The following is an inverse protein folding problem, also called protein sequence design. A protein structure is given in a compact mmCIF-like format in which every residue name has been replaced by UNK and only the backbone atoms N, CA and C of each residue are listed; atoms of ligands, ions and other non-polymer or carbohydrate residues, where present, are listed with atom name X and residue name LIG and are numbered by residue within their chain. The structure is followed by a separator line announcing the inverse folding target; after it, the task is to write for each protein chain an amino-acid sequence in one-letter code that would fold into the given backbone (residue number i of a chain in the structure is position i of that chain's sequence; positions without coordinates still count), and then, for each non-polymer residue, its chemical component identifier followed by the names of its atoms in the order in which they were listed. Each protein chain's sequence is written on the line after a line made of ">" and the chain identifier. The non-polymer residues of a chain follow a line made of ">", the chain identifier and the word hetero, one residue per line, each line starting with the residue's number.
data_IF_947399526450
#
_entry.id   IF_947399526450
#
_cell.length_a   1.000
_cell.length_b   1.000
_cell.length_c   1.000
_cell.angle_alpha   90.00
_cell.angle_beta   90.00
_cell.angle_gamma   90.00
#
_symmetry.space_group_name_H-M   'P 1'
#
loop_
_entity.id
_entity.type
_entity.pdbx_description
1 polymer ?
#
# COMPACT_ATOMS: atom_id res chain seq x y z
N UNK A 1 -8.20 -15.15 8.21
CA UNK A 1 -7.82 -15.80 9.04
C UNK A 1 -6.49 -16.12 8.45
N UNK A 2 -5.99 -16.26 6.91
CA UNK A 2 -4.91 -15.95 6.75
C UNK A 2 -3.80 -15.52 6.84
N UNK A 3 -4.17 -13.64 6.64
CA UNK A 3 -3.87 -12.49 7.30
C UNK A 3 -3.50 -12.59 8.49
N UNK A 4 -4.15 -13.26 9.08
CA UNK A 4 -3.62 -12.84 10.90
C UNK A 4 -2.33 -13.98 10.73
N UNK A 5 -2.31 -14.85 10.00
CA UNK A 5 -1.26 -15.84 10.04
C UNK A 5 0.31 -15.09 9.20
N UNK A 6 -0.03 -14.52 9.01
CA UNK A 6 1.18 -13.48 8.10
C UNK A 6 1.39 -12.46 9.22
N UNK A 7 0.02 -11.87 9.89
CA UNK A 7 0.82 -11.40 11.11
C UNK A 7 1.46 -11.73 12.45
N UNK A 8 1.42 -13.31 12.57
CA UNK A 8 1.68 -13.93 13.61
C UNK A 8 3.58 -14.59 13.37
N UNK A 9 4.00 -14.50 11.96
CA UNK A 9 5.14 -14.16 11.71
C UNK A 9 5.81 -12.69 12.51
N UNK A 10 4.82 -11.84 12.45
CA UNK A 10 5.86 -10.70 12.57
C UNK A 10 6.13 -10.81 14.35
N UNK A 11 5.25 -11.93 15.00
CA UNK A 11 5.92 -11.72 16.41
C UNK A 11 6.38 -12.71 16.44
N UNK A 12 6.89 -13.38 15.55
CA UNK A 12 7.94 -14.84 15.66
C UNK A 12 9.14 -14.21 16.22
N UNK A 13 10.13 -14.49 17.17
CA UNK A 13 11.09 -13.90 17.77
C UNK A 13 12.61 -14.81 17.34
N UNK A 14 11.78 -15.82 16.34
CA UNK A 14 12.84 -16.75 15.73
C UNK A 14 13.21 -16.31 14.33
N UNK A 15 12.14 -15.23 13.56
CA UNK A 15 12.50 -14.45 12.66
C UNK A 15 12.96 -13.35 12.54
N UNK A 16 14.13 -12.74 12.05
CA UNK A 16 15.01 -11.82 11.95
C UNK A 16 14.31 -10.30 11.98
N UNK A 17 14.49 -9.38 12.65
CA UNK A 17 14.23 -7.89 13.02
C UNK A 17 13.42 -7.30 11.64
N UNK A 18 13.93 -7.32 10.68
CA UNK A 18 13.60 -6.97 9.20
C UNK A 18 12.64 -7.72 8.23
N UNK A 19 13.00 -9.33 8.56
CA UNK A 19 11.55 -9.65 8.06
C UNK A 19 10.57 -9.49 9.03
N UNK A 20 10.56 -9.57 10.51
CA UNK A 20 9.27 -9.28 10.93
C UNK A 20 8.82 -7.35 10.61
N UNK A 21 9.15 -6.61 10.17
CA UNK A 21 9.03 -5.54 9.44
C UNK A 21 8.20 -6.27 8.17
N UNK A 22 8.97 -7.10 7.21
CA UNK A 22 8.44 -7.16 6.04
C UNK A 22 6.48 -8.24 6.33
N UNK A 23 6.89 -8.43 7.54
CA UNK A 23 5.48 -9.22 7.95
C UNK A 23 4.28 -8.42 7.68
N UNK A 24 4.75 -7.35 8.63
CA UNK A 24 3.70 -6.58 8.82
C UNK A 24 3.28 -5.72 7.33
N UNK A 25 4.46 -5.27 6.95
CA UNK A 25 3.97 -4.74 5.22
C UNK A 25 2.97 -5.70 5.02
N UNK A 26 3.46 -6.88 4.35
CA UNK A 26 2.42 -8.10 3.98
C UNK A 26 1.32 -8.11 4.26
N UNK A 27 0.90 -7.89 5.41
CA UNK A 27 -0.30 -7.93 6.07
C UNK A 27 -0.69 -6.16 5.99
N UNK A 28 -0.70 -5.52 5.77
CA UNK A 28 -1.29 -4.21 5.14
C UNK A 28 -1.34 -4.53 3.60
N UNK A 29 -0.55 -5.09 2.64
CA UNK A 29 -0.42 -5.17 1.36
C UNK A 29 -1.74 -6.15 1.22
N UNK A 30 -1.82 -7.06 1.79
CA UNK A 30 -2.70 -8.13 1.50
C UNK A 30 -4.48 -7.35 2.28
N UNK A 31 -4.24 -6.72 3.49
CA UNK A 31 -5.41 -6.11 3.57
C UNK A 31 -6.17 -5.11 2.67
N UNK A 32 -5.27 -4.16 1.77
CA UNK A 32 -5.54 -3.68 0.60
C UNK A 32 -6.33 -4.19 -0.30
N UNK A 33 -5.58 -5.38 -0.70
CA UNK A 33 -6.62 -6.16 -1.42
C UNK A 33 -7.60 -6.93 -1.12
N UNK A 34 -7.53 -7.27 -0.13
CA UNK A 34 -9.03 -7.91 0.50
C UNK A 34 -10.15 -6.89 0.01
N UNK A 35 -9.35 -5.38 0.83
CA UNK A 35 -10.73 -4.57 1.03
C UNK A 35 -11.08 -4.04 -0.90
N UNK A 36 -10.14 -4.24 -1.68
CA UNK A 36 -10.40 -3.43 -2.89
C UNK A 36 -11.41 -4.88 -4.06
N UNK A 37 -11.66 -5.39 -3.59
CA UNK A 37 -11.69 -7.04 -4.18
C UNK A 37 -12.84 -7.43 -3.52
N UNK A 38 -12.69 -8.20 -1.97
CA UNK A 38 -13.67 -8.61 -1.48
C UNK A 38 -14.20 -8.08 -0.63
N UNK A 39 -14.15 -6.78 0.29
CA UNK A 39 -15.04 -6.00 0.78
C UNK A 39 -15.64 -5.13 -0.02
N UNK A 40 -15.47 -4.63 -1.34
CA UNK A 40 -15.99 -3.97 -2.29
C UNK A 40 -17.13 -5.19 -3.22
N UNK A 41 -16.80 -5.96 -3.39
CA UNK A 41 -18.28 -6.86 -3.83
C UNK A 41 -19.02 -7.25 -2.91
N UNK A 42 -18.71 -7.38 -1.37
CA UNK A 42 -20.13 -7.66 -0.03
C UNK A 42 -21.03 -6.18 -0.31
N UNK A 43 -20.04 -5.01 -0.44
CA UNK A 43 -20.43 -3.97 -0.33
C UNK A 43 -21.70 -3.65 -1.42
N UNK A 44 -21.11 -3.95 -3.21
CA UNK A 44 -21.76 -4.14 -3.77
C UNK A 44 -23.21 -4.97 -3.95
N UNK A 45 -23.27 -6.39 -3.34
CA UNK A 45 -23.87 -7.05 -2.73
C UNK A 45 -25.62 -6.51 -1.67
N UNK A 46 -24.87 -5.43 -0.69
CA UNK A 46 -25.52 -4.75 0.19
C UNK A 46 -26.44 -3.84 -0.80
N UNK A 47 -25.65 -3.08 -1.43
CA UNK A 47 -26.60 -1.90 -2.05
C UNK A 47 -27.68 -2.52 -3.34
N UNK A 48 -27.49 -3.95 -3.84
CA UNK A 48 -28.05 -4.59 -4.70
C UNK A 48 -29.27 -5.21 -4.14
N UNK A 49 -29.12 -4.87 -2.45
CA UNK A 49 -30.30 -5.79 -1.80
C UNK A 49 -30.38 -7.44 -1.80
N UNK A 50 -28.93 -8.04 -1.92
CA UNK A 50 -28.96 -8.83 -2.19
C UNK A 50 -28.85 -10.04 -0.57
N UNK A 51 -29.42 -10.73 -0.06
CA UNK A 51 -29.56 -11.42 1.44
C UNK A 51 -29.48 -13.01 1.60
N UNK A 52 -29.09 -13.48 0.42
CA UNK A 52 -28.75 -14.43 0.82
C UNK A 52 -27.28 -15.04 1.14
N UNK A 53 -27.18 -15.96 2.37
CA UNK A 53 -26.38 -16.63 3.01
C UNK A 53 -25.71 -17.28 1.89
N UNK A 54 -24.22 -17.10 2.07
CA UNK A 54 -22.97 -17.96 1.07
C UNK A 54 -23.21 -19.06 2.06
N UNK A 55 -22.18 -19.80 0.62
CA UNK A 55 -22.88 -21.57 1.45
C UNK A 55 -21.76 -21.67 2.32
N UNK A 56 -20.79 -21.55 2.84
CA UNK A 56 -19.80 -21.89 3.79
C UNK A 56 -19.73 -21.09 5.12
N UNK A 57 -19.96 -20.12 4.96
CA UNK A 57 -20.04 -19.11 6.32
C UNK A 57 -21.33 -19.26 6.94
N UNK A 58 -22.72 -19.80 6.10
CA UNK A 58 -23.62 -19.15 6.26
C UNK A 58 -24.33 -18.02 6.80
N UNK A 59 -23.09 -16.73 6.47
CA UNK A 59 -23.41 -15.31 6.77
C UNK A 59 -23.91 -15.05 5.42
N UNK A 60 -25.03 -13.80 5.90
CA UNK A 60 -25.18 -12.41 4.64
C UNK A 60 -24.03 -12.13 4.62
N UNK A 61 -24.05 -10.97 3.03
CA UNK A 61 -23.44 -9.87 2.98
C UNK A 61 -23.23 -9.05 3.75
N UNK A 62 -23.82 -8.08 4.65
CA UNK A 62 -24.23 -7.55 5.62
C UNK A 62 -23.46 -8.75 7.05
N UNK A 63 -23.68 -9.36 7.03
CA UNK A 63 -23.00 -10.14 8.45
C UNK A 63 -21.85 -10.38 8.26
N UNK A 64 -21.40 -10.73 7.10
CA UNK A 64 -20.04 -10.77 6.73
C UNK A 64 -18.89 -9.43 7.08
N UNK A 65 -19.56 -8.73 6.69
CA UNK A 65 -19.00 -6.71 6.57
C UNK A 65 -19.20 -6.70 7.89
N UNK A 66 -19.97 -7.04 8.71
CA UNK A 66 -19.76 -6.59 10.21
C UNK A 66 -18.98 -7.77 11.25
N UNK A 67 -18.84 -8.47 10.64
CA UNK A 67 -17.48 -9.49 11.01
C UNK A 67 -16.31 -9.42 10.45
N UNK A 68 -16.00 -8.59 9.36
CA UNK A 68 -15.00 -8.02 8.70
C UNK A 68 -14.63 -7.17 9.85
N UNK A 69 -15.26 -5.96 9.69
CA UNK A 69 -15.25 -4.87 10.63
C UNK A 69 -14.59 -5.43 11.97
N UNK A 70 -15.32 -6.15 12.79
CA UNK A 70 -14.53 -6.49 14.08
C UNK A 70 -13.38 -6.99 14.05
N UNK A 71 -13.08 -7.89 13.29
CA UNK A 71 -11.98 -8.54 13.12
C UNK A 71 -10.82 -7.57 12.80
N UNK A 72 -11.09 -6.85 11.43
CA UNK A 72 -10.02 -6.15 11.49
C UNK A 72 -9.82 -5.01 11.95
N UNK A 73 -10.51 -4.39 12.70
CA UNK A 73 -10.46 -3.34 14.02
C UNK A 73 -9.18 -4.06 14.71
N UNK A 74 -9.63 -5.66 15.32
CA UNK A 74 -8.51 -5.97 16.20
C UNK A 74 -7.34 -6.29 15.74
N UNK A 75 -6.84 -6.83 14.42
CA UNK A 75 -5.95 -7.23 13.95
C UNK A 75 -5.03 -5.82 13.21
N UNK A 76 -5.83 -4.97 13.18
CA UNK A 76 -5.22 -3.78 12.99
C UNK A 76 -4.17 -3.03 13.84
N UNK A 77 -5.16 -3.17 15.11
CA UNK A 77 -4.65 -2.67 16.45
C UNK A 77 -3.53 -3.57 17.19
N UNK A 78 -3.33 -4.30 16.90
CA UNK A 78 -2.33 -6.06 16.80
C UNK A 78 -1.06 -5.16 15.89
N UNK A 79 -1.15 -5.17 14.49
CA UNK A 79 -0.33 -4.70 13.83
C UNK A 79 0.29 -3.68 13.94
N UNK A 80 -0.63 -2.30 14.55
CA UNK A 80 0.08 -1.21 14.79
C UNK A 80 1.14 -1.44 16.21
N UNK A 81 0.59 -2.27 16.89
CA UNK A 81 1.48 -2.71 18.27
C UNK A 81 2.75 -3.18 17.90
N UNK A 82 2.27 -4.02 17.44
CA UNK A 82 3.79 -4.92 16.84
C UNK A 82 4.90 -3.85 16.44
N UNK A 83 4.15 -3.11 15.15
CA UNK A 83 5.07 -1.96 14.40
C UNK A 83 5.70 -1.16 15.48
N UNK A 84 5.27 -0.23 16.32
CA UNK A 84 5.77 0.52 17.54
C UNK A 84 6.98 -0.52 18.17
N UNK A 85 6.59 -1.88 18.38
CA UNK A 85 7.66 -2.44 19.14
C UNK A 85 8.91 -2.36 17.88
N UNK A 86 8.85 -3.02 16.95
CA UNK A 86 9.73 -3.36 16.15
C UNK A 86 10.65 -2.12 15.40
N UNK A 87 9.60 -0.96 15.70
CA UNK A 87 10.56 0.85 15.36
C UNK A 87 11.48 0.63 16.40
N UNK A 88 11.12 0.75 17.92
CA UNK A 88 11.83 1.27 18.78
C UNK A 88 13.03 -0.17 19.10
N UNK A 89 12.63 -1.50 18.88
CA UNK A 89 13.89 -2.14 18.78
C UNK A 89 14.97 -1.20 17.43
N UNK A 90 14.51 -0.89 16.54
CA UNK A 90 15.46 -0.73 15.52
C UNK A 90 16.63 0.89 16.26
N UNK A 91 16.30 1.29 17.49
CA UNK A 91 17.25 2.47 18.01
C UNK A 91 18.31 1.25 18.51
N UNK A 92 18.72 0.67 19.06
CA UNK A 92 19.57 -0.53 18.93
C UNK A 92 20.66 -0.90 18.18
N UNK A 93 19.87 -0.39 16.89
CA UNK A 93 20.69 -0.36 15.55
C UNK A 93 21.38 1.41 15.16
N UNK A 94 21.05 2.54 16.01
CA UNK A 94 21.21 3.58 15.52
C UNK A 94 20.34 3.54 15.01
N UNK A 95 19.20 3.44 14.59
CA UNK A 95 17.83 3.83 13.50
C UNK A 95 16.99 4.66 14.41
N UNK A 96 16.44 5.46 14.20
CA UNK A 96 15.29 6.13 14.61
C UNK A 96 14.42 6.66 14.20
N UNK A 97 12.98 6.50 13.82
CA UNK A 97 11.91 6.95 13.38
C UNK A 97 11.66 8.33 13.84
N UNK A 98 11.72 9.14 13.91
CA UNK A 98 11.11 10.79 14.11
C UNK A 98 10.44 11.37 13.38
N UNK A 99 10.11 12.35 13.72
CA UNK A 99 8.99 13.92 13.34
C UNK A 99 10.36 14.84 13.48
N UNK A 100 9.67 15.55 12.65
CA UNK A 100 10.71 16.54 12.25
C UNK A 100 10.98 17.84 13.21
N UNK A 101 10.00 17.99 14.66
CA UNK A 101 10.30 18.60 15.54
C UNK A 101 11.29 17.56 16.75
N UNK A 102 11.86 16.73 16.33
CA UNK A 102 12.21 16.31 17.36
C UNK A 102 14.01 15.75 16.29
N UNK A 103 14.06 16.55 15.68
CA UNK A 103 15.46 16.66 15.09
C UNK A 103 16.26 17.74 15.65
N UNK A 104 17.69 17.44 15.11
CA UNK A 104 18.39 19.15 15.40
C UNK A 104 18.38 20.20 14.31
N UNK A 105 18.91 21.18 14.64
CA UNK A 105 18.59 22.42 14.16
C UNK A 105 19.46 22.17 12.77
N UNK A 106 20.62 21.73 12.56
CA UNK A 106 21.36 21.22 11.84
C UNK A 106 20.67 20.72 11.35
N UNK A 107 19.43 19.38 11.55
CA UNK A 107 19.21 18.23 10.66
C UNK A 107 17.71 18.74 9.85
N UNK A 108 17.13 19.63 10.89
CA UNK A 108 15.76 20.43 10.31
C UNK A 108 16.25 21.51 9.54
N UNK A 109 17.22 22.63 9.24
CA UNK A 109 17.62 23.17 8.15
C UNK A 109 18.09 22.36 6.61
N UNK A 110 18.73 21.19 7.36
CA UNK A 110 18.72 20.32 5.78
C UNK A 110 17.45 19.65 5.52
N UNK A 111 16.48 19.37 6.57
CA UNK A 111 15.27 18.91 5.46
C UNK A 111 14.22 19.33 5.08
N UNK A 112 14.54 21.06 5.96
CA UNK A 112 13.54 22.07 4.91
C UNK A 112 14.57 22.43 3.91
N UNK A 113 15.35 22.60 3.42
CA UNK A 113 15.92 22.66 2.14
C UNK A 113 15.51 21.39 1.22
N UNK A 114 15.63 20.09 1.71
CA UNK A 114 15.33 18.68 0.55
C UNK A 114 13.38 19.38 0.14
N UNK A 115 12.24 19.84 0.99
CA UNK A 115 11.17 19.98 1.22
C UNK A 115 11.51 21.07 -0.16
N UNK A 116 12.21 21.84 0.12
CA UNK A 116 11.88 23.57 -0.65
C UNK A 116 12.11 22.99 -2.30
N UNK A 117 13.27 21.84 -2.29
CA UNK A 117 13.83 21.81 -3.49
C UNK A 117 13.45 20.55 -4.03
N UNK A 118 12.72 19.27 -3.39
CA UNK A 118 12.05 17.94 -4.28
C UNK A 118 10.78 18.11 -3.90
N UNK A 119 10.30 18.48 -2.75
CA UNK A 119 8.91 17.87 -2.26
C UNK A 119 7.59 18.84 -2.55
N UNK A 120 8.25 20.42 -2.12
CA UNK A 120 7.40 21.61 -2.53
C UNK A 120 6.89 21.78 -3.59
N UNK A 121 7.68 21.96 -4.82
CA UNK A 121 7.42 21.89 -6.03
C UNK A 121 6.54 21.02 -6.91
N UNK A 122 6.05 19.40 -5.96
CA UNK A 122 5.30 18.72 -6.13
C UNK A 122 4.02 18.39 -5.98
N UNK A 123 3.52 19.47 -4.58
CA UNK A 123 2.32 19.38 -4.10
C UNK A 123 1.65 20.12 -4.68
N UNK A 124 -0.10 19.96 -4.85
CA UNK A 124 -0.75 20.80 -5.63
C UNK A 124 -2.00 20.97 -4.41
N UNK A 125 -1.87 21.83 -3.43
CA UNK A 125 -3.22 22.17 -2.96
C UNK A 125 -4.11 22.31 -3.92
N UNK A 126 -5.34 21.60 -3.20
CA UNK A 126 -6.94 21.28 -3.96
C UNK A 126 -7.97 22.15 -3.26
N UNK A 127 -8.30 23.14 -2.87
CA UNK A 127 -8.85 24.22 -2.44
C UNK A 127 -10.18 23.51 -2.47
N UNK A 128 -11.35 23.22 -1.48
CA UNK A 128 -12.47 23.04 -1.66
C UNK A 128 -13.35 24.22 -1.08
N UNK A 129 -14.30 24.20 -1.82
CA UNK A 129 -15.35 25.64 -2.08
C UNK A 129 -16.42 25.36 -2.39
N UNK A 130 -17.78 26.43 -1.91
CA UNK A 130 -18.78 26.52 -2.84
C UNK A 130 -18.81 26.35 -4.36
N UNK A 131 -17.46 26.66 -5.16
CA UNK A 131 -17.08 26.71 -6.77
C UNK A 131 -16.06 25.82 -6.83
N UNK A 132 -15.32 24.69 -6.09
CA UNK A 132 -14.86 23.77 -6.29
C UNK A 132 -15.05 22.75 -5.48
N UNK A 133 -16.03 21.72 -6.13
CA UNK A 133 -15.93 20.71 -5.83
C UNK A 133 -15.38 19.41 -5.24
N UNK A 134 -15.52 18.55 -4.27
CA UNK A 134 -14.25 17.83 -3.54
C UNK A 134 -13.61 16.97 -4.98
N UNK A 135 -12.11 17.67 -4.89
CA UNK A 135 -11.37 16.60 -5.45
C UNK A 135 -11.49 15.09 -5.64
N UNK A 136 -11.79 14.35 -7.03
CA UNK A 136 -11.22 12.67 -7.10
C UNK A 136 -10.06 12.24 -6.57
N UNK A 137 -9.92 11.86 -5.30
CA UNK A 137 -8.85 11.50 -4.99
C UNK A 137 -8.61 9.86 -5.71
N UNK A 138 -7.09 9.54 -5.94
CA UNK A 138 -6.92 8.48 -5.77
C UNK A 138 -6.61 7.43 -5.50
N UNK A 139 -7.28 5.83 -5.78
CA UNK A 139 -7.09 4.50 -5.19
C UNK A 139 -5.88 4.55 -4.44
N UNK A 140 -5.87 4.39 -2.91
CA UNK A 140 -5.08 3.96 -2.29
C UNK A 140 -3.97 5.48 -1.93
N UNK A 141 -4.51 6.54 -2.48
CA UNK A 141 -3.47 7.60 -2.29
C UNK A 141 -3.67 8.35 -0.89
N UNK A 142 -2.25 8.97 -0.41
CA UNK A 142 -2.52 9.32 0.88
C UNK A 142 -2.60 10.94 0.73
N UNK A 143 -3.36 11.50 1.92
CA UNK A 143 -4.07 12.51 1.48
C UNK A 143 -3.45 13.28 3.01
N UNK A 144 -3.35 14.47 2.89
CA UNK A 144 -3.25 15.66 4.09
C UNK A 144 -4.56 16.67 3.89
N UNK A 145 -5.51 16.41 5.15
CA UNK A 145 -6.52 17.35 4.73
C UNK A 145 -5.98 18.78 5.83
N UNK A 146 -6.46 19.37 5.29
CA UNK A 146 -5.56 20.99 5.81
C UNK A 146 -7.07 22.12 6.03
N UNK A 147 -7.69 22.55 7.23
CA UNK A 147 -8.18 23.82 7.63
C UNK A 147 -7.52 24.87 7.50
N UNK A 148 -8.04 25.69 6.69
CA UNK A 148 -7.19 26.96 6.74
C UNK A 148 -8.30 28.58 7.13
N UNK A 149 -7.80 29.11 7.83
CA UNK A 149 -8.54 30.53 8.15
C UNK A 149 -8.66 31.39 6.76
N UNK A 150 -9.78 31.93 6.47
CA UNK A 150 -9.82 33.05 5.14
C UNK A 150 -10.55 34.16 5.40
N UNK A 151 -9.77 34.90 6.81
CA UNK A 151 -10.91 35.98 7.31
C UNK A 151 -12.62 36.13 6.93
N UNK A 152 -12.99 35.53 6.52
CA UNK A 152 -14.35 35.49 5.66
C UNK A 152 -15.04 34.20 6.39
N UNK A 153 -14.23 32.76 6.07
CA UNK A 153 -15.14 31.85 6.99
C UNK A 153 -13.98 30.66 6.74
N UNK A 154 -13.82 29.68 7.39
CA UNK A 154 -13.07 28.36 7.61
C UNK A 154 -13.26 27.97 6.11
N UNK A 155 -12.14 27.64 5.40
CA UNK A 155 -12.20 26.74 4.30
C UNK A 155 -11.08 25.32 4.42
N UNK A 156 -11.40 24.66 3.32
CA UNK A 156 -10.55 23.27 3.60
C UNK A 156 -9.89 23.02 2.34
N UNK A 157 -9.05 22.24 2.84
CA UNK A 157 -7.71 22.06 1.20
C UNK A 157 -7.24 20.57 1.52
N UNK A 158 -6.96 19.79 0.14
CA UNK A 158 -6.38 18.94 0.41
C UNK A 158 -5.38 18.90 -0.52
N UNK A 159 -4.12 18.01 0.00
CA UNK A 159 -2.74 17.88 -0.57
C UNK A 159 -2.39 16.53 -0.50
N UNK A 160 -2.63 16.20 -1.78
CA UNK A 160 -2.15 14.50 -2.04
C UNK A 160 -0.92 14.56 -2.34
N UNK A 161 -0.06 13.42 -1.43
CA UNK A 161 0.71 13.27 -1.44
C UNK A 161 1.29 12.54 -2.87
N UNK A 162 2.15 12.84 -3.87
CA UNK A 162 2.31 12.03 -4.91
C UNK A 162 3.05 10.79 -4.54
N UNK A 163 2.82 9.92 -5.66
CA UNK A 163 3.19 8.53 -5.31
C UNK A 163 5.23 8.65 -5.81
N UNK A 164 5.21 9.52 -6.98
CA UNK A 164 6.78 9.46 -7.32
C UNK A 164 8.24 10.24 -5.95
N UNK A 165 7.01 10.68 -4.88
CA UNK A 165 8.05 10.98 -3.46
C UNK A 165 7.81 9.61 -2.86
N UNK A 166 9.65 9.31 -2.05
CA UNK A 166 9.18 8.55 -1.17
C UNK A 166 8.73 8.54 -0.10
N UNK A 167 7.98 7.62 0.60
CA UNK A 167 7.69 7.66 2.12
C UNK A 167 8.04 8.01 3.09
N UNK A 168 9.39 8.25 2.82
CA UNK A 168 10.16 8.17 4.04
C UNK A 168 11.83 9.33 3.65
N UNK A 169 12.16 10.53 4.17
CA UNK A 169 13.71 10.62 4.34
C UNK A 169 14.48 9.97 5.34
N UNK A 170 15.39 10.36 4.55
CA UNK A 170 16.78 9.78 5.58
C UNK A 170 17.69 10.82 5.87
N UNK A 171 18.07 11.21 7.72
CA UNK A 171 19.22 11.82 7.62
C UNK A 171 19.93 11.67 8.70
N UNK A 172 21.18 11.66 8.51
CA UNK A 172 22.40 11.05 9.52
C UNK A 172 22.97 12.28 10.18
N UNK A 173 23.59 11.91 11.41
CA UNK A 173 24.12 12.86 12.50
C UNK A 173 24.99 11.78 13.23
N UNK A 174 26.56 11.81 13.05
CA UNK A 174 27.22 11.19 13.55
C UNK A 174 26.53 9.82 13.08
N UNK A 175 26.90 8.36 14.13
CA UNK A 175 26.89 7.50 13.84
C UNK A 175 24.81 6.71 13.48
N UNK A 176 23.95 8.05 14.11
CA UNK A 176 23.04 7.61 14.17
C UNK A 176 21.95 7.95 12.74
N UNK A 177 21.19 7.55 12.04
CA UNK A 177 20.37 7.48 11.05
C UNK A 177 18.67 7.78 11.16
N UNK A 178 18.16 8.80 10.78
CA UNK A 178 16.86 9.33 11.00
C UNK A 178 15.75 8.87 10.31
N UNK A 179 15.13 8.38 9.93
CA UNK A 179 14.11 8.34 9.34
C UNK A 179 13.02 9.19 9.77
N UNK A 180 12.31 10.14 8.56
CA UNK A 180 11.24 10.94 9.13
C UNK A 180 10.18 10.92 7.89
N UNK A 181 9.08 10.99 8.32
CA UNK A 181 7.69 10.64 7.31
C UNK A 181 7.40 12.00 6.28
N UNK A 182 7.63 11.45 5.20
CA UNK A 182 6.88 12.34 3.93
C UNK A 182 5.62 13.16 4.85
N UNK A 183 4.86 12.68 4.87
CA UNK A 183 3.58 13.01 5.44
C UNK A 183 3.72 14.20 6.65
N UNK A 184 5.20 13.77 7.88
CA UNK A 184 5.07 14.24 8.78
C UNK A 184 6.08 15.26 8.57
N UNK A 185 6.66 15.38 7.44
CA UNK A 185 7.53 16.96 6.52
C UNK A 185 6.94 17.41 6.18
N UNK A 186 5.53 17.48 4.93
CA UNK A 186 4.45 18.05 4.57
C UNK A 186 4.10 18.66 5.34
N UNK A 187 3.06 18.04 6.84
CA UNK A 187 2.77 18.82 7.34
C UNK A 187 3.18 19.84 8.42
N UNK A 188 5.08 19.71 8.71
CA UNK A 188 5.31 20.52 9.69
C UNK A 188 6.09 21.66 8.68
N UNK A 189 5.80 21.62 7.48
CA UNK A 189 6.23 22.82 6.48
C UNK A 189 5.20 23.00 6.09
N UNK A 190 4.30 22.90 6.05
CA UNK A 190 2.37 23.01 5.27
C UNK A 190 2.46 24.43 5.21
N UNK A 191 2.67 25.48 5.86
CA UNK A 191 2.73 26.99 5.63
C UNK A 191 3.18 27.58 4.21
N UNK A 192 4.34 26.95 3.91
CA UNK A 192 4.87 27.06 2.41
C UNK A 192 3.78 27.21 1.43
N UNK A 193 2.70 26.19 1.61
CA UNK A 193 1.70 26.02 0.36
C UNK A 193 0.92 26.95 1.00
N UNK A 194 0.67 27.87 1.86
CA UNK A 194 -1.16 28.52 1.91
C UNK A 194 -0.15 29.68 2.49
N UNK A 195 0.80 30.39 1.85
CA UNK A 195 1.28 31.42 1.95
C UNK A 195 0.07 32.63 2.43
N UNK A 196 0.38 33.19 3.55
CA UNK A 196 -0.71 34.28 4.04
C UNK A 196 -2.34 33.48 4.53
N UNK A 197 -2.38 32.53 4.51
CA UNK A 197 -3.49 32.03 5.08
C UNK A 197 -2.87 31.46 6.53
N UNK A 198 -3.63 30.67 7.99
CA UNK A 198 -3.33 30.44 9.11
C UNK A 198 -4.25 29.19 8.93
N UNK A 199 -3.43 28.06 8.80
CA UNK A 199 -3.87 26.64 8.92
C UNK A 199 -3.78 26.12 10.59
N UNK A 200 -5.47 25.76 10.79
CA UNK A 200 -5.79 26.08 11.92
C UNK A 200 -5.58 24.56 12.37
N UNK A 201 -5.72 23.37 11.60
CA UNK A 201 -5.74 21.99 11.30
C UNK A 201 -5.32 20.84 10.28
N UNK A 202 -4.43 20.04 10.90
CA UNK A 202 -4.13 19.18 9.95
C UNK A 202 -4.21 17.64 10.12
N UNK A 203 -4.75 16.85 9.36
CA UNK A 203 -4.47 15.22 9.44
C UNK A 203 -4.40 14.23 7.97
N UNK A 204 -3.42 13.71 8.30
CA UNK A 204 -3.73 12.63 7.23
C UNK A 204 -4.44 11.63 7.00
N UNK A 205 -5.26 10.97 6.03
CA UNK A 205 -5.74 10.40 5.80
C UNK A 205 -5.86 9.17 3.86
N UNK A 206 -6.19 8.22 4.68
CA UNK A 206 -6.45 7.52 3.06
C UNK A 206 -7.47 6.62 2.44
N UNK A 207 -7.41 6.68 1.25
CA UNK A 207 -9.07 5.89 0.71
C UNK A 207 -8.59 4.62 -0.02
N UNK A 208 -9.22 3.86 0.12
CA UNK A 208 -9.10 2.16 -0.95
C UNK A 208 -10.27 2.59 -1.28
N UNK A 209 -10.64 1.82 -2.85
CA UNK A 209 -11.69 2.32 -3.37
C UNK A 209 -11.56 0.66 -3.94
N UNK A 210 -12.99 0.36 -4.52
CA UNK A 210 -13.43 -0.90 -5.18
C UNK A 210 -12.53 -0.75 -6.68
N UNK A 211 -11.67 -1.88 -6.69
CA UNK A 211 -11.01 -2.43 -7.91
C UNK A 211 -11.73 -3.90 -8.33
N UNK A 212 -12.70 -4.02 -7.98
CA UNK A 212 -13.90 -5.21 -8.48
C UNK A 212 -14.36 -5.18 -9.18
N UNK A 213 -13.88 -4.90 -10.91
CA UNK A 213 -14.94 -4.49 -11.83
C UNK A 213 -14.84 -5.91 -12.50
N UNK A 214 -15.63 -6.34 -13.14
CA UNK A 214 -16.10 -7.29 -13.99
C UNK A 214 -15.29 -6.99 -15.17
N UNK A 215 -14.54 -7.62 -16.37
CA UNK A 215 -14.37 -7.63 -17.03
C UNK A 215 -15.33 -8.37 -18.27
N UNK A 216 -16.53 -7.99 -19.58
CA UNK A 216 -16.97 -8.55 -20.04
C UNK A 216 -16.48 -8.60 -21.22
N UNK A 217 -15.80 -9.94 -21.31
CA UNK A 217 -14.82 -10.79 -22.59
C UNK A 217 -15.64 -11.22 -23.87
N UNK A 218 -17.47 -11.21 -23.12
CA UNK A 218 -18.42 -11.11 -24.72
C UNK A 218 -18.48 -10.00 -24.96
N UNK A 219 -17.97 -10.02 -26.39
CA UNK A 219 -18.58 -9.03 -27.17
C UNK A 219 -17.14 -7.78 -27.80
N UNK A 220 -15.87 -7.97 -26.66
CA UNK A 220 -14.72 -6.97 -26.88
C UNK A 220 -14.30 -7.05 -28.29
N UNK A 221 -14.74 -6.21 -29.37
CA UNK A 221 -13.92 -6.28 -30.16
C UNK A 221 -12.35 -6.35 -30.38
N UNK A 222 -11.62 -5.39 -29.10
CA UNK A 222 -10.60 -5.13 -28.81
C UNK A 222 -10.44 -5.28 -27.23
N UNK A 223 -9.48 -6.76 -26.78
CA UNK A 223 -9.48 -6.91 -25.37
C UNK A 223 -8.47 -5.48 -24.59
N UNK A 224 -7.32 -5.41 -25.16
CA UNK A 224 -6.24 -4.45 -24.97
C UNK A 224 -7.13 -3.40 -24.62
N UNK A 225 -7.68 -2.71 -25.46
CA UNK A 225 -8.61 -1.55 -25.15
C UNK A 225 -9.54 -1.85 -24.16
N UNK A 226 -10.15 -2.96 -23.86
CA UNK A 226 -11.18 -3.18 -22.54
C UNK A 226 -10.07 -3.30 -21.53
N UNK A 227 -9.13 -3.96 -21.52
CA UNK A 227 -8.08 -3.83 -20.64
C UNK A 227 -7.53 -2.52 -19.60
N UNK A 228 -7.36 -1.39 -21.21
CA UNK A 228 -6.80 -0.18 -20.34
C UNK A 228 -8.04 0.32 -19.52
N UNK A 229 -9.09 0.37 -20.46
CA UNK A 229 -11.02 0.70 -19.68
C UNK A 229 -10.75 0.60 -18.42
N UNK A 230 -10.77 -0.59 -18.22
CA UNK A 230 -10.76 -1.33 -16.27
C UNK A 230 -9.51 -0.72 -15.95
N UNK A 231 -8.47 -0.74 -16.35
CA UNK A 231 -7.71 -0.10 -15.42
C UNK A 231 -7.75 1.20 -14.98
N UNK A 232 -8.60 2.22 -16.05
CA UNK A 232 -8.79 3.52 -15.80
C UNK A 232 -9.79 3.75 -14.61
N UNK A 233 -10.88 2.79 -15.28
CA UNK A 233 -11.84 2.20 -13.87
C UNK A 233 -11.62 2.17 -12.67
N UNK A 234 -10.90 1.28 -12.26
CA UNK A 234 -10.12 0.79 -11.46
C UNK A 234 -9.69 1.47 -10.27
N UNK A 235 -9.21 3.27 -10.70
CA UNK A 235 -8.51 3.95 -10.60
C UNK A 235 -9.98 5.13 -9.51
N UNK A 236 -10.89 4.65 -10.18
CA UNK A 236 -12.06 5.68 -9.74
C UNK A 236 -13.63 5.03 -9.35
N UNK A 237 -13.60 3.91 -8.73
CA UNK A 237 -14.44 3.18 -8.10
C UNK A 237 -14.74 3.57 -6.57
N UNK A 238 -16.20 3.19 -5.79
CA UNK A 238 -16.72 3.63 -5.34
C UNK A 238 -15.75 3.69 -4.04
N UNK A 239 -15.06 4.67 -2.92
CA UNK A 239 -14.59 4.52 -1.82
C UNK A 239 -15.34 3.34 -0.84
N UNK A 240 -14.28 2.55 -0.54
CA UNK A 240 -15.01 1.20 0.28
C UNK A 240 -13.92 1.01 1.65
N UNK A 241 -13.29 1.76 2.07
CA UNK A 241 -12.55 2.16 3.52
C UNK A 241 -12.41 3.66 3.54
N UNK A 242 -12.20 4.16 4.34
CA UNK A 242 -11.33 5.41 4.98
C UNK A 242 -10.27 4.98 5.76
N UNK A 243 -9.09 5.25 5.97
CA UNK A 243 -8.10 5.44 7.29
C UNK A 243 -7.97 6.81 7.86
N UNK A 244 -7.52 6.98 8.72
CA UNK A 244 -7.73 8.31 9.59
C UNK A 244 -6.64 8.25 10.40
N UNK A 245 -5.71 9.54 10.47
CA UNK A 245 -4.39 9.37 11.68
C UNK A 245 -5.46 10.12 12.69
N UNK A 246 -5.79 8.90 13.84
CA UNK A 246 -6.85 9.30 14.45
C UNK A 246 -5.77 9.90 15.85
N UNK A 247 -4.71 10.64 16.04
CA UNK A 247 -4.09 11.77 16.53
C UNK A 247 -4.60 13.10 16.19
N UNK A 248 -4.89 13.21 15.28
CA UNK A 248 -4.89 14.83 15.34
C UNK A 248 -6.59 15.28 13.97
N UNK A 249 -7.12 13.69 13.73
CA UNK A 249 -8.04 13.83 12.75
C UNK A 249 -9.26 14.65 13.92
N UNK A 250 -10.11 16.10 13.59
CA UNK A 250 -11.31 16.20 14.22
C UNK A 250 -12.44 15.70 13.93
N UNK A 251 -13.32 15.43 14.73
CA UNK A 251 -14.99 14.39 14.27
C UNK A 251 -15.86 15.19 13.43
N UNK A 252 -15.64 16.70 13.24
CA UNK A 252 -16.53 16.93 12.17
C UNK A 252 -16.08 16.92 11.11
N UNK A 253 -14.67 17.52 10.51
CA UNK A 253 -13.73 17.06 9.32
C UNK A 253 -14.25 15.69 8.88
N UNK A 254 -13.87 14.40 9.87
CA UNK A 254 -14.22 13.34 9.20
C UNK A 254 -15.79 12.79 8.61
N UNK A 255 -16.73 13.53 9.50
CA UNK A 255 -18.01 13.28 8.54
C UNK A 255 -18.27 13.98 7.59
N UNK A 256 -17.76 15.43 7.95
CA UNK A 256 -17.42 15.69 6.51
C UNK A 256 -16.94 15.35 5.22
N UNK A 257 -15.98 14.26 5.62
CA UNK A 257 -15.33 13.82 4.47
C UNK A 257 -16.09 12.59 4.10
N UNK A 258 -16.68 11.17 5.32
CA UNK A 258 -17.40 10.53 4.89
C UNK A 258 -18.53 10.87 3.61
N UNK A 259 -19.22 12.02 3.96
CA UNK A 259 -20.42 12.75 3.04
C UNK A 259 -19.84 13.07 1.70
N UNK A 260 -18.55 13.67 1.31
CA UNK A 260 -17.83 13.64 0.28
C UNK A 260 -17.51 12.15 -0.08
N UNK A 261 -17.00 11.27 0.16
CA UNK A 261 -16.60 10.36 -0.11
C UNK A 261 -17.56 9.24 -0.30
N UNK A 262 -19.18 9.48 0.34
CA UNK A 262 -20.07 8.52 0.39
C UNK A 262 -19.71 7.14 1.24
N UNK A 263 -18.93 7.11 2.48
CA UNK A 263 -18.60 6.46 3.08
C UNK A 263 -19.27 6.28 4.29
N UNK A 264 -19.55 4.85 4.79
CA UNK A 264 -20.17 4.95 6.06
C UNK A 264 -19.20 4.49 7.17
N UNK A 265 -19.86 5.04 8.50
CA UNK A 265 -19.31 5.41 9.75
C UNK A 265 -18.16 4.05 10.04
N UNK A 266 -18.95 2.72 9.43
CA UNK A 266 -18.63 1.55 9.54
C UNK A 266 -17.30 1.40 9.24
N UNK A 267 -17.15 2.00 7.70
CA UNK A 267 -15.68 1.68 6.54
C UNK A 267 -15.03 3.26 6.87
N UNK A 268 -14.98 3.44 8.37
CA UNK A 268 -13.58 4.84 8.51
C UNK A 268 -12.89 3.72 9.38
N UNK A 269 -11.54 4.08 9.68
CA UNK A 269 -10.59 3.27 10.34
C UNK A 269 -9.71 4.30 11.00
N UNK A 270 -9.87 4.11 12.47
CA UNK A 270 -8.39 5.29 13.26
C UNK A 270 -7.62 4.68 13.27
N UNK A 271 -6.50 5.15 12.61
CA UNK A 271 -5.10 4.49 13.21
C UNK A 271 -4.05 5.83 13.77
N UNK A 272 -2.97 4.73 14.93
CA UNK A 272 -2.80 5.51 15.86
C UNK A 272 -0.88 5.34 15.14
N UNK A 273 -0.61 5.93 14.21
CA UNK A 273 0.79 6.08 13.40
C UNK A 273 0.95 5.82 12.09
N UNK A 274 1.80 6.07 11.16
CA UNK A 274 1.98 6.31 9.64
C UNK A 274 0.50 5.85 9.24
N UNK A 275 0.07 6.29 8.52
CA UNK A 275 -0.88 5.36 7.54
C UNK A 275 -0.18 4.32 6.16
N UNK A 276 -0.81 3.40 5.62
CA UNK A 276 -0.17 2.55 4.89
C UNK A 276 1.13 2.16 5.16
N UNK A 277 1.12 1.23 6.15
CA UNK A 277 2.31 0.12 6.56
C UNK A 277 3.01 -0.58 5.43
N UNK A 278 2.73 -0.24 3.89
CA UNK A 278 3.79 -0.76 3.06
C UNK A 278 4.92 -0.05 2.41
N UNK A 279 5.31 0.70 3.44
CA UNK A 279 6.46 1.69 3.05
C UNK A 279 7.52 1.47 3.70
N UNK A 280 7.15 0.17 4.54
CA UNK A 280 7.98 -0.76 5.73
C UNK A 280 8.80 -1.78 4.00
N UNK A 281 8.35 -2.15 3.23
CA UNK A 281 9.48 -2.49 2.58
C UNK A 281 10.52 -2.13 1.24
N UNK A 282 9.88 -0.75 1.81
CA UNK A 282 10.73 0.52 0.94
C UNK A 282 12.12 0.75 2.27
N UNK A 283 11.76 0.60 3.56
CA UNK A 283 12.74 0.90 4.40
C UNK A 283 13.25 -0.33 4.58
N UNK A 284 12.59 -1.71 4.63
CA UNK A 284 13.54 -2.72 4.63
C UNK A 284 15.03 -2.98 3.46
N UNK A 285 14.40 -2.46 2.27
CA UNK A 285 15.37 -2.67 1.46
C UNK A 285 16.37 -1.60 1.50
N UNK A 286 16.21 -0.33 2.11
CA UNK A 286 17.06 0.67 2.49
C UNK A 286 18.23 0.05 3.39
N UNK A 287 17.58 -0.55 4.31
CA UNK A 287 18.20 -1.20 5.65
C UNK A 287 19.04 -2.20 5.57
N UNK A 288 18.34 -3.48 4.69
CA UNK A 288 19.27 -4.10 4.41
C UNK A 288 20.78 -4.17 4.19
N UNK A 289 21.13 -3.12 3.23
CA UNK A 289 22.44 -3.34 2.15
C UNK A 289 23.04 -3.09 3.99
N UNK A 290 22.85 -2.30 5.06
CA UNK A 290 23.67 -2.10 6.09
C UNK A 290 23.45 -3.06 7.28
N UNK A 291 22.18 -3.57 7.33
CA UNK A 291 21.88 -4.58 8.48
C UNK A 291 21.75 -6.09 7.83
N UNK A 292 22.33 -6.42 6.66
CA UNK A 292 21.86 -7.85 6.17
C UNK A 292 21.96 -8.93 7.33
N UNK A 293 22.57 -9.12 8.35
CA UNK A 293 22.13 -9.78 9.99
C UNK A 293 21.07 -9.72 10.10
N UNK A 294 20.00 -8.78 9.61
CA UNK A 294 19.13 -9.03 10.53
C UNK A 294 17.77 -8.73 9.55
N UNK A 295 18.12 -10.08 8.39
CA UNK A 295 17.24 -10.43 7.31
C UNK A 295 17.47 -11.85 7.31
N UNK A 296 16.78 -12.68 6.18
CA UNK A 296 17.12 -14.26 5.82
C UNK A 296 18.35 -14.55 4.99
N UNK A 297 18.87 -15.33 5.39
CA UNK A 297 20.27 -16.03 4.11
C UNK A 297 19.59 -15.70 2.65
N UNK A 298 19.96 -15.27 2.52
CA UNK A 298 19.73 -15.36 0.28
C UNK A 298 19.65 -16.73 -0.36
N UNK A 299 18.57 -17.71 -0.18
CA UNK A 299 18.34 -18.95 -0.55
C UNK A 299 18.51 -18.57 -2.50
N UNK A 300 19.69 -20.01 -2.95
CA UNK A 300 20.31 -19.97 -4.35
C UNK A 300 19.29 -21.04 -4.78
N UNK A 301 18.45 -20.38 -5.71
CA UNK A 301 17.50 -21.20 -6.44
C UNK A 301 18.22 -22.70 -6.93
N UNK A 302 17.86 -23.72 -7.08
CA UNK A 302 18.21 -24.98 -7.82
C UNK A 302 17.91 -25.62 -8.54
N UNK A 303 18.63 -25.92 -9.50
CA UNK A 303 18.20 -26.17 -11.08
C UNK A 303 17.10 -27.38 -11.02
N UNK A 304 16.14 -27.79 -10.78
CA UNK A 304 15.40 -29.44 -10.98
C UNK A 304 16.16 -30.55 -10.92
N UNK A 305 16.36 -31.31 -10.63
CA UNK A 305 16.50 -32.81 -10.31
C UNK A 305 16.32 -33.47 -11.60
N UNK A 306 15.15 -32.94 -11.70
CA UNK A 306 13.97 -33.81 -12.78
C UNK A 306 14.34 -33.46 -13.93
N UNK A 307 14.93 -32.13 -14.25
CA UNK A 307 15.69 -31.89 -15.65
C UNK A 307 17.02 -32.90 -16.22
N UNK A 308 17.71 -33.16 -14.93
CA UNK A 308 18.86 -33.88 -15.48
C UNK A 308 19.90 -32.84 -16.13
N UNK A 309 20.59 -33.37 -17.00
CA UNK A 309 21.64 -33.42 -17.78
C UNK A 309 20.94 -32.88 -19.07
N UNK A 310 19.31 -32.49 -19.29
CA UNK A 310 18.13 -33.03 -20.47
C UNK A 310 18.48 -31.03 -20.94
N UNK A 311 18.28 -31.16 -22.29
CA UNK A 311 17.54 -29.88 -22.64
C UNK A 311 15.89 -29.07 -22.25
N UNK A 312 15.50 -28.88 -21.81
CA UNK A 312 13.92 -28.76 -21.30
C UNK A 312 13.10 -28.72 -22.35
N UNK A 313 13.46 -27.91 -22.97
CA UNK A 313 12.54 -28.40 -24.48
C UNK A 313 12.25 -29.34 -25.05
N UNK A 314 13.32 -30.44 -25.47
CA UNK A 314 13.43 -31.30 -25.61
C UNK A 314 12.59 -32.54 -24.75
N UNK A 315 12.89 -32.69 -23.53
CA UNK A 315 12.28 -33.08 -22.37
C UNK A 315 10.87 -32.67 -22.23
N UNK A 316 9.93 -31.35 -22.10
CA UNK A 316 9.12 -30.78 -22.20
C UNK A 316 7.99 -31.80 -23.96
N UNK A 317 8.38 -32.01 -24.54
CA UNK A 317 8.28 -33.02 -25.78
C UNK A 317 7.78 -34.42 -25.35
N UNK A 318 8.32 -34.84 -24.42
CA UNK A 318 8.06 -36.46 -24.13
C UNK A 318 7.44 -36.19 -22.67
N UNK A 319 7.51 -35.50 -21.74
CA UNK A 319 6.17 -35.49 -20.26
C UNK A 319 6.11 -33.58 -20.25
N UNK A 320 5.00 -33.71 -19.25
CA UNK A 320 5.22 -32.44 -18.45
C UNK A 320 5.91 -32.28 -17.42
N UNK A 321 6.71 -30.86 -17.19
CA UNK A 321 7.60 -30.32 -16.41
C UNK A 321 6.95 -29.90 -15.47
N UNK A 322 7.30 -29.82 -14.04
CA UNK A 322 6.77 -29.18 -12.80
C UNK A 322 7.96 -28.64 -12.10
N UNK A 323 7.59 -27.57 -11.79
CA UNK A 323 9.03 -26.26 -10.98
C UNK A 323 8.18 -26.05 -9.69
N UNK A 324 8.97 -26.40 -9.19
CA UNK A 324 8.25 -25.75 -7.23
C UNK A 324 9.06 -24.35 -7.01
N UNK A 325 8.84 -22.91 -8.13
CA UNK A 325 9.17 -21.77 -7.30
C UNK A 325 9.28 -21.26 -5.58
N UNK A 326 9.70 -20.85 -5.22
CA UNK A 326 11.09 -20.10 -5.20
C UNK A 326 12.24 -21.04 -5.26
N UNK A 327 12.10 -21.88 -4.92
CA UNK A 327 13.23 -23.21 -4.24
C UNK A 327 13.94 -23.59 -5.90
N UNK A 328 13.32 -23.90 -6.79
CA UNK A 328 13.61 -24.27 -8.38
C UNK A 328 13.85 -22.84 -8.72
N UNK A 329 15.17 -23.29 -9.52
CA UNK A 329 15.58 -21.73 -10.70
C UNK A 329 14.33 -22.07 -11.76
N UNK A 330 14.02 -20.49 -11.61
CA UNK A 330 12.86 -19.98 -13.10
C UNK A 330 14.20 -20.42 -14.16
N UNK A 331 15.32 -20.16 -14.80
CA UNK A 331 16.18 -20.14 -15.51
C UNK A 331 15.77 -21.39 -16.57
N UNK A 332 15.66 -22.39 -16.41
CA UNK A 332 15.51 -22.71 -17.15
C UNK A 332 13.67 -22.65 -18.38
N UNK A 333 13.11 -22.23 -16.90
CA UNK A 333 11.55 -21.40 -17.88
C UNK A 333 12.35 -20.51 -19.29
N UNK A 334 12.84 -19.78 -18.84
CA UNK A 334 13.32 -18.92 -19.44
C UNK A 334 13.84 -19.27 -21.19
N UNK A 335 14.75 -20.48 -20.52
CA UNK A 335 15.40 -21.06 -21.18
C UNK A 335 14.58 -21.55 -22.57
N UNK A 336 13.33 -22.27 -21.97
CA UNK A 336 12.59 -22.82 -22.65
C UNK A 336 12.00 -22.12 -24.01
N UNK A 337 11.42 -20.60 -23.31
CA UNK A 337 10.89 -19.39 -24.29
C UNK A 337 11.87 -19.28 -24.94
N UNK A 338 12.94 -18.87 -24.81
CA UNK A 338 14.11 -18.46 -25.98
C UNK A 338 13.85 -19.47 -27.00
N UNK A 339 14.40 -20.70 -26.78
CA UNK A 339 14.54 -21.74 -27.76
C UNK A 339 13.16 -21.90 -28.41
N UNK A 340 11.99 -21.94 -28.11
CA UNK A 340 10.58 -21.70 -28.47
C UNK A 340 10.71 -20.70 -29.53
N UNK A 341 10.97 -19.18 -29.11
CA UNK A 341 11.28 -18.00 -29.73
C UNK A 341 12.10 -18.49 -31.46
N UNK A 342 13.59 -19.18 -30.81
CA UNK A 342 14.27 -19.14 -31.99
C UNK A 342 13.66 -20.54 -33.28
N UNK A 343 12.87 -21.39 -32.79
CA UNK A 343 12.72 -22.74 -33.45
C UNK A 343 11.46 -22.42 -34.82
N UNK A 344 11.54 -22.29 -35.50
CA UNK A 344 11.12 -21.86 -36.83
C UNK A 344 9.91 -22.98 -36.99
N UNK A 345 9.69 -24.04 -35.96
CA UNK A 345 9.02 -24.65 -36.39
C UNK A 345 7.83 -24.22 -34.65
N UNK A 346 8.28 -23.89 -34.18
CA UNK A 346 7.00 -22.72 -33.42
C UNK A 346 6.30 -21.99 -33.98
N UNK A 347 5.19 -22.67 -33.61
CA UNK A 347 3.93 -21.98 -33.97
C UNK A 347 3.38 -20.73 -33.36
N UNK A 348 3.49 -20.84 -32.11
CA UNK A 348 2.74 -19.98 -30.94
C UNK A 348 3.08 -20.43 -29.85
N UNK A 349 3.48 -19.36 -28.98
CA UNK A 349 3.64 -19.69 -27.76
C UNK A 349 2.48 -18.93 -26.70
N UNK A 350 2.09 -20.18 -25.54
CA UNK A 350 1.04 -19.66 -24.71
C UNK A 350 1.21 -20.14 -23.65
N UNK A 351 0.98 -18.76 -22.59
CA UNK A 351 1.46 -18.78 -21.49
C UNK A 351 0.66 -18.21 -20.36
N UNK A 352 0.03 -18.66 -19.59
CA UNK A 352 -0.59 -18.18 -18.44
C UNK A 352 0.23 -17.33 -17.42
N UNK A 353 0.23 -15.98 -17.26
CA UNK A 353 0.58 -15.00 -16.62
C UNK A 353 0.15 -14.65 -14.81
N UNK A 354 0.27 -15.35 -13.47
CA UNK A 354 -0.28 -14.78 -12.49
C UNK A 354 0.50 -14.28 -12.28
N UNK A 355 1.51 -13.93 -11.88
CA UNK A 355 2.58 -12.76 -11.43
C UNK A 355 3.72 -12.86 -11.95
N UNK A 356 4.01 -11.27 -12.34
CA UNK A 356 5.21 -11.09 -13.20
C UNK A 356 6.17 -9.96 -12.26
N UNK A 357 7.02 -10.19 -11.90
CA UNK A 357 8.30 -8.98 -11.61
C UNK A 357 7.94 -8.14 -12.24
N UNK A 358 8.35 -6.37 -11.91
CA UNK A 358 8.40 -5.20 -12.86
C UNK A 358 9.75 -5.24 -13.22
N UNK A 359 10.59 -6.25 -13.21
CA UNK A 359 11.64 -5.82 -13.99
C UNK A 359 11.87 -6.66 -15.65
#
# INVERSE_FOLDING_TARGET
>A
DFNYRVLQEAYDKNNPLLEMLNFVSIFSSNLDEFFMVRVAGLKDQVKMGYDKPENKAQMTPQEQLDAIKIKNTEYVHMQYQRYNELIEELRNYDIEMVKPDCLSETLLEKLEKEFKMRILPTLTPLGIDAYHPFPKLNNKSLNIFVDIDTEDAINSAIVQIPSLIPRFLTLNEGNKQYVVMVEDVITYFINYLFTGYEVLNTFTFRITRNADLTIHEDGAEDLLIEIERFLKERKSGSAVRLEVDGRTAQRENIEWLNEQLEVEENDVYFLNGPLDLTFLFGLVDHLSNKLKYLTYEKYTPQVPRSLGNNNIYKLALERDIFFHHPYESFEPIVDFIREAADDPNTIAIKQTLYRVSKD
#
